data_IF_441869733144
#
_entry.id   IF_441869733144
#
_cell.length_a   1.000
_cell.length_b   1.000
_cell.length_c   1.000
_cell.angle_alpha   90.00
_cell.angle_beta   90.00
_cell.angle_gamma   90.00
#
_symmetry.space_group_name_H-M   'P 1'
#
loop_
_entity.id
_entity.type
_entity.pdbx_description
1 polymer ?
#
# COMPACT_ATOMS: atom_id res chain seq x y z
N UNK A 1 30.36 -73.17 -21.95
CA UNK A 1 29.32 -73.33 -21.97
C UNK A 1 28.50 -72.96 -20.20
N UNK A 2 29.30 -73.35 -18.99
CA UNK A 2 29.22 -72.80 -17.92
C UNK A 2 28.98 -71.55 -17.52
N UNK A 3 30.26 -70.62 -18.35
CA UNK A 3 30.44 -69.44 -17.86
C UNK A 3 29.55 -68.15 -17.98
N UNK A 4 28.79 -68.62 -19.29
CA UNK A 4 27.37 -67.64 -19.43
C UNK A 4 26.60 -67.88 -18.81
N UNK A 5 25.91 -68.97 -18.37
CA UNK A 5 25.20 -69.11 -17.15
C UNK A 5 24.97 -68.03 -16.17
N UNK A 6 26.57 -68.21 -15.74
CA UNK A 6 26.53 -67.17 -14.74
C UNK A 6 26.56 -65.63 -14.66
N UNK A 7 27.39 -65.33 -15.56
CA UNK A 7 27.31 -64.31 -16.35
C UNK A 7 25.70 -63.65 -16.47
N UNK A 8 24.72 -64.31 -17.25
CA UNK A 8 23.34 -64.09 -17.17
C UNK A 8 22.50 -64.19 -15.96
N UNK A 9 23.07 -64.96 -15.25
CA UNK A 9 22.14 -64.76 -13.63
C UNK A 9 22.89 -63.24 -12.81
N UNK A 10 23.82 -62.86 -12.77
CA UNK A 10 24.16 -61.81 -12.51
C UNK A 10 23.74 -60.75 -12.75
N UNK A 11 23.97 -60.87 -14.26
CA UNK A 11 23.02 -59.34 -14.77
C UNK A 11 21.82 -59.13 -14.67
N UNK A 12 21.18 -60.82 -14.75
CA UNK A 12 19.65 -60.32 -13.94
C UNK A 12 19.11 -59.80 -12.61
N UNK A 13 20.73 -60.02 -11.97
CA UNK A 13 20.18 -59.51 -10.19
C UNK A 13 20.24 -58.44 -10.35
N UNK A 14 21.59 -57.53 -11.15
CA UNK A 14 21.60 -56.41 -11.06
C UNK A 14 20.88 -55.49 -11.97
N UNK A 15 19.57 -55.89 -13.03
CA UNK A 15 19.06 -55.77 -13.68
C UNK A 15 17.95 -55.25 -12.48
N UNK A 16 17.62 -56.29 -11.45
CA UNK A 16 16.63 -56.21 -10.92
C UNK A 16 17.34 -55.10 -9.49
N UNK A 17 18.22 -54.89 -9.17
CA UNK A 17 18.72 -54.01 -8.02
C UNK A 17 19.02 -52.75 -9.09
N UNK A 18 19.20 -52.32 -9.86
CA UNK A 18 18.90 -51.32 -10.75
C UNK A 18 17.61 -50.66 -11.01
N UNK A 19 16.68 -51.37 -10.95
CA UNK A 19 15.28 -50.89 -11.40
C UNK A 19 14.43 -50.41 -9.94
N UNK A 20 15.21 -51.28 -9.10
CA UNK A 20 14.61 -50.78 -7.44
C UNK A 20 15.47 -49.51 -6.61
N UNK A 21 16.44 -49.43 -7.41
CA UNK A 21 17.43 -48.15 -6.72
C UNK A 21 16.95 -46.89 -7.80
N UNK A 22 15.96 -46.97 -9.04
CA UNK A 22 15.77 -46.42 -9.97
C UNK A 22 14.76 -45.78 -9.27
N UNK A 23 13.33 -46.93 -9.12
CA UNK A 23 12.56 -46.85 -8.16
C UNK A 23 12.23 -45.96 -6.83
N UNK A 24 13.20 -45.91 -5.90
CA UNK A 24 13.63 -45.86 -4.62
C UNK A 24 14.50 -44.03 -5.04
N UNK A 25 14.87 -44.28 -6.03
CA UNK A 25 15.06 -42.50 -6.59
C UNK A 25 14.27 -41.35 -7.01
N UNK A 26 13.40 -41.93 -7.77
CA UNK A 26 11.99 -41.16 -8.25
C UNK A 26 11.38 -41.44 -7.15
N UNK A 27 11.06 -41.84 -6.14
CA UNK A 27 10.44 -41.43 -4.83
C UNK A 27 10.92 -40.83 -3.83
N UNK A 28 12.28 -40.93 -3.60
CA UNK A 28 12.99 -39.85 -2.81
C UNK A 28 12.84 -38.06 -3.89
N UNK A 29 13.24 -38.17 -4.83
CA UNK A 29 13.02 -36.99 -5.63
C UNK A 29 11.86 -36.39 -5.92
N UNK A 30 10.50 -37.25 -5.84
CA UNK A 30 9.31 -36.89 -5.95
C UNK A 30 8.67 -36.32 -4.12
N UNK A 31 8.87 -36.77 -3.55
CA UNK A 31 8.75 -36.72 -2.02
C UNK A 31 9.52 -35.51 -1.83
N UNK A 32 11.01 -35.19 -2.21
CA UNK A 32 11.26 -33.88 -1.93
C UNK A 32 11.15 -32.52 -2.81
N UNK A 33 10.59 -32.80 -3.96
CA UNK A 33 9.86 -31.73 -4.86
C UNK A 33 8.27 -31.57 -4.60
N UNK A 34 7.60 -32.16 -4.06
CA UNK A 34 6.41 -31.91 -3.05
C UNK A 34 6.68 -31.55 -1.74
N UNK A 35 7.50 -31.60 -1.44
CA UNK A 35 8.24 -30.69 0.36
C UNK A 35 8.86 -29.44 -0.45
N UNK A 36 9.46 -29.43 -1.40
CA UNK A 36 10.01 -27.97 -1.94
C UNK A 36 8.92 -26.95 -1.83
N UNK A 37 7.92 -27.87 -3.27
CA UNK A 37 6.45 -27.01 -3.54
C UNK A 37 5.52 -26.59 -2.24
N UNK A 38 5.39 -27.47 -1.61
CA UNK A 38 4.59 -26.79 -0.50
C UNK A 38 4.73 -25.93 0.90
N UNK A 39 6.50 -25.92 0.65
CA UNK A 39 7.59 -24.69 1.32
C UNK A 39 7.16 -23.79 0.55
N UNK A 40 7.43 -23.62 -1.25
CA UNK A 40 7.42 -22.42 -1.78
C UNK A 40 6.21 -21.69 -1.38
N UNK A 41 4.70 -23.06 -1.80
CA UNK A 41 3.47 -22.09 -2.00
C UNK A 41 3.27 -21.80 -0.14
N UNK A 42 3.66 -21.96 0.88
CA UNK A 42 3.42 -21.22 2.06
C UNK A 42 4.15 -19.85 2.77
N UNK A 43 5.38 -20.10 2.05
CA UNK A 43 6.09 -18.99 2.25
C UNK A 43 4.89 -17.86 1.04
N UNK A 44 4.94 -17.82 0.16
CA UNK A 44 4.47 -17.01 -1.10
C UNK A 44 3.04 -16.63 -0.32
N UNK A 45 2.51 -17.54 -0.11
CA UNK A 45 1.13 -17.61 0.49
C UNK A 45 1.01 -17.02 2.14
N UNK A 46 2.26 -16.68 2.86
CA UNK A 46 2.31 -15.96 3.84
C UNK A 46 2.97 -14.42 3.29
N UNK A 47 4.00 -14.14 2.58
CA UNK A 47 4.60 -13.03 1.66
C UNK A 47 3.03 -12.25 1.15
N UNK A 48 2.28 -12.68 0.35
CA UNK A 48 0.76 -12.33 0.07
C UNK A 48 0.18 -11.81 1.30
N UNK A 49 0.04 -12.35 2.17
CA UNK A 49 -0.99 -12.35 3.62
C UNK A 49 -0.23 -11.06 4.45
N UNK A 50 1.15 -10.68 4.71
CA UNK A 50 1.62 -9.92 4.70
C UNK A 50 1.51 -8.30 3.75
N UNK A 51 1.91 -8.33 2.67
CA UNK A 51 1.77 -7.30 2.31
C UNK A 51 0.22 -7.22 2.09
N UNK A 52 -1.01 -7.90 2.01
CA UNK A 52 -2.33 -7.28 2.01
C UNK A 52 -3.01 -6.68 3.40
N UNK A 53 -1.81 -7.35 4.48
CA UNK A 53 -2.29 -7.05 5.71
C UNK A 53 -1.96 -5.08 5.42
N UNK A 54 -0.28 -5.12 5.20
CA UNK A 54 -0.03 -3.57 5.10
C UNK A 54 -0.72 -2.82 4.04
N UNK A 55 -1.19 -3.27 3.11
CA UNK A 55 -2.06 -2.82 2.46
C UNK A 55 -3.74 -1.96 3.05
N UNK A 56 -3.82 -3.39 3.61
CA UNK A 56 -5.12 -2.99 4.44
C UNK A 56 -5.17 -2.04 5.24
N UNK A 57 -3.58 -2.23 6.39
CA UNK A 57 -3.44 -1.24 7.23
C UNK A 57 -3.35 0.02 6.78
N UNK A 58 -2.92 0.54 5.45
CA UNK A 58 -3.10 1.99 5.26
C UNK A 58 -4.27 2.60 4.57
N UNK A 59 -4.90 1.54 4.26
CA UNK A 59 -6.50 1.93 3.55
C UNK A 59 -6.96 2.11 4.90
N UNK A 60 -6.89 1.04 5.61
CA UNK A 60 -7.70 1.76 7.38
C UNK A 60 -7.30 2.71 7.62
N UNK A 61 -6.00 3.07 7.92
CA UNK A 61 -5.68 4.46 7.83
C UNK A 61 -6.07 5.35 7.13
N UNK A 62 -5.90 5.22 5.94
CA UNK A 62 -6.70 6.38 5.17
C UNK A 62 -8.10 6.36 5.33
N UNK A 63 -8.88 5.51 5.97
CA UNK A 63 -9.92 6.10 6.07
C UNK A 63 -10.54 6.41 7.43
N UNK A 64 -9.67 6.10 8.59
CA UNK A 64 -9.89 6.43 9.89
C UNK A 64 -9.36 7.87 9.84
N UNK A 65 -7.97 8.69 8.90
CA UNK A 65 -8.08 9.43 8.61
C UNK A 65 -9.41 10.67 8.11
N UNK A 66 -9.89 9.80 7.10
CA UNK A 66 -11.06 10.25 6.40
C UNK A 66 -12.08 10.81 7.37
N UNK A 67 -12.45 9.79 7.97
CA UNK A 67 -13.60 9.84 8.95
C UNK A 67 -13.25 10.88 10.25
N UNK A 68 -12.01 10.64 10.81
CA UNK A 68 -11.67 11.61 12.00
C UNK A 68 -11.78 13.13 11.90
N UNK A 69 -11.19 13.16 9.88
CA UNK A 69 -11.02 14.32 9.44
C UNK A 69 -12.89 15.13 9.64
N UNK A 70 -13.67 14.50 8.96
CA UNK A 70 -14.85 14.50 8.65
C UNK A 70 -15.68 14.82 10.09
N UNK A 71 -15.18 14.22 11.22
CA UNK A 71 -15.77 14.75 12.24
C UNK A 71 -15.00 15.83 12.99
N UNK A 72 -13.70 16.10 12.85
CA UNK A 72 -12.92 16.95 13.56
C UNK A 72 -13.31 18.51 12.57
N UNK A 73 -13.72 18.78 11.17
CA UNK A 73 -14.50 19.25 10.54
C UNK A 73 -15.57 20.18 11.32
N UNK A 74 -15.56 21.56 12.11
CA UNK A 74 -15.89 22.01 12.96
C UNK A 74 -17.14 22.33 11.99
N UNK A 75 -19.03 22.43 12.43
CA UNK A 75 -19.83 22.75 12.03
C UNK A 75 -19.79 23.89 11.31
N UNK A 76 -20.36 23.96 10.02
CA UNK A 76 -20.26 25.63 9.35
C UNK A 76 -20.79 26.42 10.38
N UNK A 77 -19.77 27.44 11.00
CA UNK A 77 -20.39 28.65 11.30
C UNK A 77 -21.36 29.05 10.40
N UNK A 78 -22.38 29.40 11.73
CA UNK A 78 -23.56 29.71 11.19
C UNK A 78 -23.40 31.28 11.33
N UNK A 79 -24.03 32.46 10.01
CA UNK A 79 -23.18 33.74 9.73
C UNK A 79 -23.64 34.95 11.16
N UNK A 80 -23.82 34.67 12.29
CA UNK A 80 -24.62 34.74 13.60
C UNK A 80 -23.47 34.33 14.91
N UNK A 81 -22.13 33.28 14.97
CA UNK A 81 -21.15 33.94 15.39
C UNK A 81 -20.68 35.36 15.65
N UNK A 82 -20.26 36.10 16.82
CA UNK A 82 -19.70 37.21 16.98
C UNK A 82 -18.31 37.28 16.46
N UNK A 83 -17.42 35.93 16.08
CA UNK A 83 -16.53 35.75 15.31
C UNK A 83 -16.37 36.06 14.27
N UNK A 84 -15.33 36.58 14.11
CA UNK A 84 -14.44 36.76 12.53
C UNK A 84 -14.71 36.07 11.85
N UNK A 85 -15.26 35.50 10.99
CA UNK A 85 -14.97 34.64 9.67
C UNK A 85 -14.46 34.80 9.30
N UNK A 86 -13.62 34.05 8.36
CA UNK A 86 -12.53 34.09 7.12
C UNK A 86 -13.11 32.96 6.07
N UNK A 87 -13.35 33.68 5.16
CA UNK A 87 -13.75 32.71 3.64
C UNK A 87 -12.33 32.42 3.17
N UNK A 88 -12.30 31.05 2.78
CA UNK A 88 -11.21 30.42 1.97
C UNK A 88 -11.57 30.16 1.05
N UNK A 89 -10.91 29.99 -0.26
CA UNK A 89 -11.21 29.53 -1.57
C UNK A 89 -9.74 28.27 -2.04
N UNK A 90 -10.09 27.45 -2.25
CA UNK A 90 -9.06 26.28 -2.36
C UNK A 90 -9.28 25.73 -4.32
N UNK A 91 -8.03 26.16 -4.79
CA UNK A 91 -8.23 25.64 -5.96
C UNK A 91 -7.59 24.59 -6.03
N UNK A 92 -8.12 23.32 -6.68
CA UNK A 92 -7.59 22.03 -6.99
C UNK A 92 -6.76 22.32 -8.01
N UNK A 93 -5.73 20.84 -8.21
CA UNK A 93 -4.86 20.99 -9.33
C UNK A 93 -5.97 20.23 -10.45
N UNK A 94 -7.32 19.71 -10.22
CA UNK A 94 -8.49 19.22 -11.33
C UNK A 94 -9.10 20.68 -11.96
N UNK A 95 -8.93 21.97 -11.26
CA UNK A 95 -9.21 23.08 -11.74
C UNK A 95 -10.61 23.49 -11.05
N UNK A 96 -11.08 22.71 -10.08
CA UNK A 96 -12.40 23.29 -9.16
C UNK A 96 -12.17 23.94 -8.04
N UNK A 97 -13.27 24.79 -7.47
CA UNK A 97 -12.87 25.29 -6.24
C UNK A 97 -13.55 25.01 -4.97
N UNK A 98 -12.53 24.56 -4.28
CA UNK A 98 -13.33 24.44 -2.80
C UNK A 98 -13.36 26.13 -1.72
N UNK A 99 -14.89 26.02 -1.59
CA UNK A 99 -14.97 27.22 -0.94
C UNK A 99 -15.54 26.75 0.59
N UNK A 100 -14.84 27.37 1.59
CA UNK A 100 -15.33 27.17 2.99
C UNK A 100 -15.07 28.07 3.86
N UNK A 101 -15.90 28.01 4.80
CA UNK A 101 -15.51 29.25 5.65
C UNK A 101 -15.02 29.08 7.43
N UNK A 102 -13.69 29.31 7.68
CA UNK A 102 -13.36 28.93 8.78
C UNK A 102 -13.28 30.34 9.84
N UNK A 103 -13.75 29.35 11.54
CA UNK A 103 -13.77 30.80 12.00
C UNK A 103 -11.98 31.15 12.14
N UNK A 104 -11.70 32.34 12.59
CA UNK A 104 -10.08 33.21 12.74
C UNK A 104 -9.57 32.59 13.87
N UNK A 105 -9.98 32.01 14.75
CA UNK A 105 -10.13 31.48 15.97
C UNK A 105 -9.35 29.97 15.58
N UNK A 106 -10.10 29.58 14.87
CA UNK A 106 -9.39 28.07 14.16
C UNK A 106 -7.82 28.00 13.73
N UNK A 107 -7.62 26.84 14.11
CA UNK A 107 -5.95 26.50 13.83
C UNK A 107 -5.88 25.78 11.84
N UNK A 108 -4.67 26.71 11.82
CA UNK A 108 -4.45 25.82 10.29
C UNK A 108 -3.83 24.46 9.89
N UNK A 109 -4.30 23.64 10.80
CA UNK A 109 -4.40 22.35 10.59
C UNK A 109 -6.22 21.62 10.31
N UNK A 110 -6.83 22.66 10.53
CA UNK A 110 -8.44 22.43 10.01
C UNK A 110 -8.76 22.74 8.92
N UNK A 111 -7.82 23.36 7.66
CA UNK A 111 -7.57 23.72 7.26
C UNK A 111 -7.02 22.66 6.12
N UNK A 112 -5.82 22.25 6.39
CA UNK A 112 -5.29 20.89 6.05
C UNK A 112 -6.20 19.57 6.03
N UNK A 113 -6.60 19.46 7.13
CA UNK A 113 -7.73 18.27 7.14
C UNK A 113 -8.97 18.66 6.16
N UNK A 114 -9.61 19.62 6.35
CA UNK A 114 -10.86 19.92 5.33
C UNK A 114 -9.94 19.63 3.81
N UNK A 115 -8.82 19.72 3.35
CA UNK A 115 -7.96 19.27 2.21
C UNK A 115 -7.96 17.75 1.80
N UNK A 116 -7.35 17.39 2.78
CA UNK A 116 -7.05 15.96 3.00
C UNK A 116 -8.71 15.50 3.12
N UNK A 117 -9.06 15.81 3.26
CA UNK A 117 -11.12 15.15 3.54
C UNK A 117 -11.55 15.29 1.92
N UNK A 118 -11.47 16.25 1.17
CA UNK A 118 -11.15 16.21 -0.82
C UNK A 118 -10.26 15.34 -0.99
N UNK A 119 -9.51 14.87 -0.55
CA UNK A 119 -8.76 13.97 -2.02
C UNK A 119 -7.46 14.80 -1.48
N UNK A 120 -7.12 15.51 -1.03
CA UNK A 120 -5.96 15.99 -1.48
C UNK A 120 -5.00 16.14 -0.17
N UNK A 121 -4.53 14.86 0.37
CA UNK A 121 -3.45 14.88 1.76
C UNK A 121 -2.24 15.55 1.18
N UNK A 122 -1.72 16.21 2.46
CA UNK A 122 -0.68 17.03 3.16
C UNK A 122 0.51 16.18 2.30
N UNK A 123 0.68 15.27 1.98
CA UNK A 123 1.51 14.27 2.07
C UNK A 123 1.68 14.24 0.52
N UNK A 124 0.93 14.47 -0.52
CA UNK A 124 0.72 14.17 -1.72
C UNK A 124 0.48 15.62 -2.48
N UNK A 125 0.01 17.08 -1.56
CA UNK A 125 -0.20 18.00 -2.39
C UNK A 125 0.15 19.11 -1.03
N UNK A 126 0.63 20.57 -2.24
CA UNK A 126 0.86 21.11 -1.31
C UNK A 126 0.20 22.63 -1.14
N UNK A 127 0.18 23.30 -0.21
CA UNK A 127 -1.49 24.06 0.06
C UNK A 127 -0.13 25.43 -0.09
N UNK A 128 -0.56 26.47 -1.40
CA UNK A 128 0.11 27.30 -1.66
C UNK A 128 -0.97 29.08 -1.04
N UNK A 129 -0.70 30.04 -0.45
CA UNK A 129 -1.10 31.25 -0.65
C UNK A 129 -1.21 31.98 -2.07
N UNK A 130 -2.37 32.62 -2.29
CA UNK A 130 -2.40 33.46 -3.46
C UNK A 130 -1.77 34.66 -3.25
N UNK A 131 -1.30 35.52 -2.47
CA UNK A 131 -0.93 36.69 -2.26
C UNK A 131 -0.03 36.78 -0.98
N UNK A 132 1.46 37.28 -0.87
CA UNK A 132 2.26 36.74 -1.37
C UNK A 132 1.97 35.37 -1.30
N UNK A 133 2.85 34.35 -2.51
CA UNK A 133 3.01 33.44 -3.11
C UNK A 133 3.34 32.91 -1.97
N UNK A 134 3.17 32.05 -0.67
CA UNK A 134 4.34 31.39 -0.40
C UNK A 134 3.55 29.92 0.28
N UNK A 135 4.02 28.98 0.41
CA UNK A 135 4.28 27.69 0.65
C UNK A 135 3.53 27.84 2.56
N UNK A 136 2.54 26.99 2.80
CA UNK A 136 1.64 26.93 4.40
C UNK A 136 3.01 26.30 5.03
N UNK A 137 3.26 25.14 4.48
CA UNK A 137 3.99 23.85 4.80
C UNK A 137 5.52 24.35 5.17
N UNK A 138 5.78 25.16 4.74
CA UNK A 138 7.71 25.43 4.68
C UNK A 138 8.60 24.08 4.63
N UNK A 139 8.10 22.93 4.05
CA UNK A 139 8.94 21.74 3.85
C UNK A 139 9.32 21.88 2.49
N UNK A 140 10.55 21.32 2.81
CA UNK A 140 11.57 21.19 1.36
C UNK A 140 11.40 20.04 0.65
N UNK A 141 10.15 19.82 -0.24
CA UNK A 141 9.77 19.04 -1.18
C UNK A 141 10.32 18.70 -3.00
N UNK A 142 10.60 18.17 -3.39
CA UNK A 142 10.89 17.92 -5.09
C UNK A 142 9.79 18.15 -5.95
N UNK A 143 9.63 19.09 -6.70
CA UNK A 143 8.51 19.64 -7.69
C UNK A 143 8.22 18.05 -8.18
N UNK A 144 7.04 17.71 -8.54
CA UNK A 144 6.41 17.42 -10.00
C UNK A 144 5.06 18.25 -10.29
N UNK A 145 5.13 18.74 -11.17
CA UNK A 145 4.29 19.94 -11.78
C UNK A 145 3.08 19.70 -11.32
N UNK A 146 2.29 18.78 -11.13
CA UNK A 146 0.49 18.98 -10.47
C UNK A 146 0.43 18.83 -9.84
N UNK A 147 1.09 18.51 -8.60
CA UNK A 147 0.42 18.57 -7.06
C UNK A 147 0.27 19.72 -6.49
N UNK A 148 -0.42 20.28 -6.71
CA UNK A 148 -0.34 22.09 -5.79
C UNK A 148 -1.67 22.50 -5.93
N UNK A 149 -2.37 22.64 -4.45
CA UNK A 149 -3.71 23.13 -4.48
C UNK A 149 -2.92 24.54 -3.83
N UNK A 150 -3.86 25.67 -4.64
CA UNK A 150 -3.67 26.86 -4.18
C UNK A 150 -4.59 27.54 -3.34
N UNK A 151 -4.56 28.06 -2.13
CA UNK A 151 -5.24 29.07 -1.27
C UNK A 151 -5.73 30.37 -2.09
N UNK A 152 -6.73 30.71 -1.73
CA UNK A 152 -6.86 32.27 -2.20
C UNK A 152 -7.99 32.57 -1.16
#
# INVERSE_FOLDING_TARGET
MHLNIFLSFEDEREARENVKREQDEAYRLSLEADRAKREAHEREMAEQFRLEQIRKEQEEEREAIRLSLEQALPPEPKEENAEPVSKLRIRTPSGEFLERRFLASNKLQIVFDFVASKGFPWDEFKLLSTFPRRDLLEKVWLPRPADMCVVA
#
